data_IF_528388730489
#
_entry.id   IF_528388730489
#
_cell.length_a   1.000
_cell.length_b   1.000
_cell.length_c   1.000
_cell.angle_alpha   90.00
_cell.angle_beta   90.00
_cell.angle_gamma   90.00
#
_symmetry.space_group_name_H-M   'P 1'
#
loop_
_entity.id
_entity.type
_entity.pdbx_description
1 polymer ?
#
# COMPACT_ATOMS: atom_id res chain seq x y z
N UNK A 1 15.66 -35.62 17.32
CA UNK A 1 14.98 -34.92 16.54
C UNK A 1 14.98 -33.43 16.63
N UNK A 2 15.49 -32.40 15.65
CA UNK A 2 15.50 -31.32 16.12
C UNK A 2 13.86 -30.70 16.00
N UNK A 3 13.15 -30.19 17.13
CA UNK A 3 11.92 -29.70 16.94
C UNK A 3 11.91 -28.91 16.44
N UNK A 4 10.54 -28.43 15.23
CA UNK A 4 10.76 -27.67 14.13
C UNK A 4 10.46 -26.32 15.13
N UNK A 5 10.51 -25.16 15.13
CA UNK A 5 10.61 -24.17 16.24
C UNK A 5 9.21 -23.84 15.32
N UNK A 6 8.01 -23.30 15.79
CA UNK A 6 7.04 -22.75 14.98
C UNK A 6 7.02 -21.40 14.66
N UNK A 7 5.62 -20.56 14.20
CA UNK A 7 6.00 -18.97 13.57
C UNK A 7 6.08 -18.09 15.21
N UNK A 8 5.25 -18.33 16.32
CA UNK A 8 5.19 -17.87 16.93
C UNK A 8 6.41 -17.89 17.97
N UNK A 9 7.32 -18.74 18.14
CA UNK A 9 8.53 -18.92 18.52
C UNK A 9 9.60 -18.24 17.53
N UNK A 10 9.32 -18.06 16.03
CA UNK A 10 10.21 -17.25 15.76
C UNK A 10 9.84 -15.62 15.80
N UNK A 11 8.54 -15.64 15.62
CA UNK A 11 8.47 -14.05 15.71
C UNK A 11 8.91 -13.66 16.77
N UNK A 12 8.92 -14.08 18.08
CA UNK A 12 9.17 -13.65 19.73
C UNK A 12 11.13 -13.55 19.22
N UNK A 13 11.64 -14.74 18.82
CA UNK A 13 13.06 -14.44 18.10
C UNK A 13 13.35 -13.45 17.83
N UNK A 14 12.32 -13.03 16.83
CA UNK A 14 12.76 -11.65 15.65
C UNK A 14 12.65 -9.99 16.58
N UNK A 15 11.67 -10.14 17.55
CA UNK A 15 11.38 -9.38 18.58
C UNK A 15 11.94 -9.03 19.47
N UNK A 16 12.90 -10.20 20.21
CA UNK A 16 14.19 -10.24 21.03
C UNK A 16 15.15 -9.54 20.12
N UNK A 17 15.34 -9.66 19.13
CA UNK A 17 16.35 -8.79 18.28
C UNK A 17 16.19 -7.56 18.01
N UNK A 18 15.38 -7.23 17.64
CA UNK A 18 14.37 -5.91 17.45
C UNK A 18 15.11 -4.98 18.65
N UNK A 19 13.97 -5.63 20.17
CA UNK A 19 14.09 -4.59 21.32
C UNK A 19 15.51 -4.67 21.72
N UNK A 20 16.36 -5.45 21.34
CA UNK A 20 17.92 -5.52 21.81
C UNK A 20 18.44 -4.10 20.98
N UNK A 21 18.40 -4.34 19.99
CA UNK A 21 19.23 -3.61 18.76
C UNK A 21 18.47 -2.36 18.91
N UNK A 22 17.78 -1.92 18.85
CA UNK A 22 16.81 -0.32 18.68
C UNK A 22 16.26 0.33 19.85
N UNK A 23 16.52 1.16 20.13
CA UNK A 23 16.25 2.50 20.97
C UNK A 23 14.60 2.95 20.94
N UNK A 24 14.30 3.07 20.35
CA UNK A 24 13.15 3.13 19.66
C UNK A 24 12.66 2.19 18.75
N UNK A 25 10.87 1.60 19.51
CA UNK A 25 10.19 0.73 18.08
C UNK A 25 8.68 0.97 18.24
N UNK A 26 7.85 1.42 16.91
CA UNK A 26 6.78 1.44 16.78
C UNK A 26 6.23 0.59 15.94
N UNK A 27 5.12 -0.08 16.23
CA UNK A 27 4.13 -0.60 15.23
C UNK A 27 3.12 0.21 14.12
N UNK A 28 3.15 0.08 12.85
CA UNK A 28 2.81 0.65 12.03
C UNK A 28 0.97 -0.09 11.85
N UNK A 29 0.17 0.36 12.61
CA UNK A 29 -1.16 -0.19 13.01
C UNK A 29 -2.16 0.40 11.59
N UNK A 30 -2.48 -0.51 11.24
CA UNK A 30 -3.63 -0.21 10.39
C UNK A 30 -5.36 -0.39 10.74
N UNK A 31 -5.59 -1.04 12.19
CA UNK A 31 -6.41 -1.96 12.26
C UNK A 31 -6.82 -2.88 11.90
N UNK A 32 -6.08 -3.46 10.58
CA UNK A 32 -6.25 -4.75 9.72
C UNK A 32 -5.94 -5.94 10.83
N UNK A 33 -6.26 -7.19 10.19
CA UNK A 33 -5.92 -8.84 11.90
C UNK A 33 -4.18 -9.13 11.45
N UNK A 34 -3.32 -8.27 10.32
CA UNK A 34 -1.79 -8.65 10.55
C UNK A 34 -1.51 -7.90 11.10
N UNK A 35 -1.52 -6.16 11.10
CA UNK A 35 -1.03 -5.36 12.08
C UNK A 35 -1.44 -5.34 13.45
N UNK A 36 -2.91 -6.51 14.12
CA UNK A 36 -3.55 -6.16 14.87
C UNK A 36 -2.78 -7.55 15.72
N UNK A 37 -2.27 -8.21 15.24
CA UNK A 37 -1.36 -9.85 15.85
C UNK A 37 0.15 -9.60 16.15
N UNK A 38 0.63 -8.37 15.10
CA UNK A 38 1.94 -7.91 15.44
C UNK A 38 1.86 -7.35 16.57
N UNK A 39 1.40 -5.80 16.58
CA UNK A 39 0.37 -5.51 17.66
C UNK A 39 0.24 -6.20 19.39
N UNK A 40 -0.40 -7.26 19.09
CA UNK A 40 -0.46 -8.33 20.40
C UNK A 40 0.87 -8.91 20.97
N UNK A 41 1.55 -9.74 19.47
CA UNK A 41 3.29 -10.32 19.83
C UNK A 41 3.48 -9.30 20.44
N UNK A 42 3.83 -7.51 20.06
CA UNK A 42 4.91 -6.97 20.82
C UNK A 42 4.60 -6.64 21.90
N UNK A 43 3.52 -6.26 22.26
CA UNK A 43 2.69 -5.98 24.20
C UNK A 43 3.25 -6.95 24.77
N UNK A 44 2.49 -8.33 24.29
CA UNK A 44 2.97 -9.55 25.43
C UNK A 44 4.63 -9.92 25.33
N UNK A 45 5.41 -9.69 23.85
CA UNK A 45 6.73 -9.51 24.24
C UNK A 45 7.26 -8.46 25.33
N UNK A 46 6.84 -7.21 25.31
CA UNK A 46 7.17 -5.95 26.36
C UNK A 46 6.28 -6.55 27.69
N UNK A 47 5.30 -6.92 27.65
CA UNK A 47 4.49 -7.24 29.48
C UNK A 47 5.53 -8.54 29.53
N UNK A 48 6.28 -9.74 29.13
CA UNK A 48 7.22 -10.59 29.56
C UNK A 48 8.44 -10.14 29.69
N UNK A 49 9.37 -9.74 29.37
CA UNK A 49 10.92 -9.35 28.94
C UNK A 49 11.19 -7.85 28.52
N UNK A 50 10.43 -7.05 28.84
CA UNK A 50 10.69 -5.92 29.09
C UNK A 50 9.54 -4.50 29.99
N UNK A 51 9.30 -4.81 31.09
CA UNK A 51 8.75 -3.88 31.67
C UNK A 51 8.56 -3.08 32.04
N UNK A 52 7.93 -1.53 31.36
CA UNK A 52 7.94 -0.26 31.92
C UNK A 52 8.49 0.29 30.55
N UNK A 53 9.00 -0.97 29.53
CA UNK A 53 9.04 -0.28 28.27
C UNK A 53 7.22 0.54 27.27
N UNK A 54 7.65 1.69 26.45
CA UNK A 54 6.78 1.84 25.75
C UNK A 54 7.33 1.12 24.33
N UNK A 55 5.09 1.00 24.03
CA UNK A 55 5.69 0.85 22.59
C UNK A 55 5.30 2.02 21.76
N UNK A 56 5.67 2.47 20.48
CA UNK A 56 4.79 3.32 19.99
C UNK A 56 3.78 2.33 18.82
N UNK A 57 2.37 3.15 18.35
CA UNK A 57 1.64 2.71 17.75
C UNK A 57 1.09 4.39 16.32
N UNK A 58 2.06 3.97 15.36
CA UNK A 58 1.72 4.57 14.26
C UNK A 58 0.13 4.34 13.89
N UNK A 59 -0.81 5.13 14.06
CA UNK A 59 -2.31 4.85 13.23
C UNK A 59 -2.08 5.85 12.02
N UNK A 60 -2.23 5.92 10.91
CA UNK A 60 -2.93 6.89 9.58
C UNK A 60 -4.31 6.70 9.50
N UNK A 61 -4.59 7.17 10.35
CA UNK A 61 -5.95 7.62 10.20
C UNK A 61 -6.76 8.23 8.62
N UNK A 62 -7.29 7.39 7.97
CA UNK A 62 -8.08 7.88 6.65
C UNK A 62 -9.68 8.70 6.62
N UNK A 63 -10.08 9.14 7.98
CA UNK A 63 -11.46 9.62 8.16
C UNK A 63 -12.79 8.44 7.34
N UNK A 64 -12.62 7.71 6.13
CA UNK A 64 -13.43 6.95 5.99
C UNK A 64 -12.75 5.43 5.88
N UNK A 65 -13.61 4.98 7.22
CA UNK A 65 -13.21 3.50 7.55
C UNK A 65 -14.42 2.95 7.74
N UNK A 66 -14.99 1.72 7.61
CA UNK A 66 -15.78 1.00 8.57
C UNK A 66 -15.65 1.05 9.93
N UNK A 67 -17.28 1.37 10.66
CA UNK A 67 -17.10 1.36 12.04
C UNK A 67 -16.58 0.44 13.05
N UNK A 68 -16.71 -0.44 12.65
CA UNK A 68 -16.08 -1.89 13.46
C UNK A 68 -14.57 -1.85 13.31
N UNK A 69 -13.73 -0.98 12.11
CA UNK A 69 -12.56 -0.71 12.56
C UNK A 69 -12.18 0.15 13.64
N UNK A 70 -13.06 1.65 13.18
CA UNK A 70 -12.95 2.41 14.20
C UNK A 70 -12.83 1.89 15.56
N UNK A 71 -13.86 1.22 15.65
CA UNK A 71 -14.49 0.67 16.78
C UNK A 71 -12.81 -0.11 17.66
N UNK A 72 -12.32 -1.03 16.80
CA UNK A 72 -11.21 -1.65 17.23
C UNK A 72 -9.82 -0.86 17.74
N UNK A 73 -10.21 -0.25 16.60
CA UNK A 73 -8.60 0.74 16.93
C UNK A 73 -8.85 1.10 18.17
N UNK A 74 -9.87 2.08 18.82
CA UNK A 74 -10.51 2.97 20.16
C UNK A 74 -10.18 2.05 21.08
N UNK A 75 -10.87 0.33 20.76
CA UNK A 75 -10.37 -0.70 21.81
C UNK A 75 -8.72 -0.56 22.18
N UNK A 76 -7.82 -0.99 21.45
CA UNK A 76 -6.83 -1.09 20.84
C UNK A 76 -5.86 -0.02 21.92
N UNK A 77 -6.68 1.17 21.29
CA UNK A 77 -5.64 2.18 22.14
C UNK A 77 -6.46 2.66 23.85
N UNK A 78 -7.07 2.41 23.95
CA UNK A 78 -7.96 2.76 25.12
C UNK A 78 -7.54 1.86 25.82
N UNK A 79 -7.46 0.31 25.82
CA UNK A 79 -7.07 -0.72 26.71
C UNK A 79 -5.66 -1.07 27.17
N UNK A 80 -5.42 -0.36 26.13
CA UNK A 80 -3.56 -0.95 26.64
C UNK A 80 -3.12 0.69 26.70
N UNK A 81 -3.42 1.82 27.27
CA UNK A 81 -2.45 2.71 27.18
C UNK A 81 -1.23 2.77 28.39
N UNK A 82 -1.37 1.82 29.16
CA UNK A 82 -0.32 1.60 29.88
C UNK A 82 1.04 1.34 29.53
N UNK A 83 1.15 0.56 28.12
CA UNK A 83 1.93 0.17 27.48
C UNK A 83 2.24 0.81 26.28
N UNK A 84 0.89 1.39 25.46
CA UNK A 84 1.21 2.00 24.34
C UNK A 84 1.41 3.30 24.13
N UNK A 85 2.47 4.03 23.25
CA UNK A 85 2.26 5.48 23.17
C UNK A 85 1.64 5.57 21.74
N UNK A 86 0.42 6.05 21.51
CA UNK A 86 -0.45 6.27 20.15
C UNK A 86 0.09 7.71 19.35
N UNK A 87 0.10 7.26 18.07
CA UNK A 87 0.74 8.37 16.91
C UNK A 87 -0.56 8.07 16.38
N UNK A 88 -1.89 8.61 16.63
CA UNK A 88 -3.14 8.55 15.67
C UNK A 88 -2.85 10.28 14.68
N UNK A 89 -2.68 9.63 13.69
CA UNK A 89 -2.77 10.71 12.51
C UNK A 89 -3.48 11.08 11.71
N UNK A 90 -4.43 12.14 11.81
CA UNK A 90 -5.52 12.23 11.24
C UNK A 90 -5.43 14.43 10.52
N UNK A 91 -4.50 14.06 9.33
CA UNK A 91 -3.81 14.70 8.30
C UNK A 91 -4.41 14.68 6.88
N UNK A 92 -4.51 15.77 6.56
CA UNK A 92 -5.19 16.12 5.02
C UNK A 92 -3.97 15.68 4.31
N UNK A 93 -3.19 14.37 3.54
CA UNK A 93 -2.41 13.64 3.15
C UNK A 93 -3.21 13.45 1.73
N UNK A 94 -3.13 13.72 0.66
CA UNK A 94 -3.33 13.05 -0.56
C UNK A 94 -3.54 11.84 -0.44
N UNK A 95 -4.61 11.39 -0.67
CA UNK A 95 -5.13 9.89 -1.15
C UNK A 95 -5.68 9.42 -2.32
N UNK A 96 -4.75 8.60 -3.19
CA UNK A 96 -5.32 7.97 -4.30
C UNK A 96 -6.82 7.75 -4.27
N UNK A 97 -7.82 7.78 -5.07
CA UNK A 97 -8.64 7.37 -5.49
C UNK A 97 -9.16 7.32 -7.38
N UNK A 98 -9.73 5.72 -7.23
CA UNK A 98 -10.39 5.59 -8.73
C UNK A 98 -12.02 5.65 -8.48
N UNK A 99 -12.66 6.02 -7.92
CA UNK A 99 -13.76 6.07 -8.06
C UNK A 99 -14.37 6.85 -9.02
N UNK A 100 -13.92 8.12 -9.48
CA UNK A 100 -13.80 9.07 -10.84
C UNK A 100 -12.85 9.59 -11.52
N UNK A 101 -13.19 9.65 -12.69
CA UNK A 101 -12.16 10.81 -13.34
C UNK A 101 -12.03 11.87 -13.39
N UNK A 102 -12.79 12.63 -12.35
CA UNK A 102 -12.76 13.99 -12.42
C UNK A 102 -12.17 14.23 -10.99
N UNK A 103 -11.38 13.01 -10.18
CA UNK A 103 -11.14 13.55 -8.76
C UNK A 103 -9.73 12.38 -8.66
N UNK A 104 -8.87 13.15 -8.69
CA UNK A 104 -7.39 11.46 -8.88
C UNK A 104 -6.93 11.46 -7.29
N UNK A 105 -7.35 12.20 -6.37
CA UNK A 105 -6.97 11.98 -5.07
C UNK A 105 -8.39 12.50 -3.94
N UNK A 106 -7.93 12.17 -2.72
CA UNK A 106 -9.15 13.07 -1.85
C UNK A 106 -8.06 13.43 -0.61
N UNK A 107 -8.61 14.74 0.17
CA UNK A 107 -7.75 14.65 1.32
C UNK A 107 -8.88 14.59 2.32
N UNK A 108 -8.29 12.96 3.21
CA UNK A 108 -9.11 12.81 4.76
C UNK A 108 -8.78 14.00 5.68
N UNK A 109 -9.67 14.53 6.27
CA UNK A 109 -9.49 15.35 7.72
C UNK A 109 -9.40 16.72 7.05
N UNK A 110 -9.55 17.20 5.76
CA UNK A 110 -9.55 18.39 4.84
C UNK A 110 -10.04 19.40 5.74
N UNK A 111 -9.45 20.47 6.02
CA UNK A 111 -9.95 22.02 6.62
C UNK A 111 -10.70 22.25 5.75
N UNK A 112 -11.94 23.04 6.13
CA UNK A 112 -13.26 23.93 5.48
C UNK A 112 -14.58 22.89 4.97
N UNK A 113 -13.68 21.28 5.33
CA UNK A 113 -14.61 19.91 4.91
C UNK A 113 -15.37 19.78 6.33
N UNK A 114 -15.09 19.88 7.16
CA UNK A 114 -15.61 19.71 8.91
C UNK A 114 -17.29 19.04 8.67
N UNK A 115 -18.24 19.72 8.18
CA UNK A 115 -19.39 19.74 8.18
C UNK A 115 -19.79 18.43 7.32
N UNK A 116 -18.88 17.94 5.81
CA UNK A 116 -19.19 16.85 5.26
C UNK A 116 -18.13 15.46 5.85
N UNK A 117 -17.08 15.94 7.31
CA UNK A 117 -16.39 14.76 7.25
C UNK A 117 -17.20 13.41 7.60
N UNK A 118 -16.48 12.07 7.28
CA UNK A 118 -17.50 11.08 7.15
C UNK A 118 -17.62 10.76 8.99
N UNK A 119 -16.79 11.10 9.81
CA UNK A 119 -16.87 11.19 10.87
C UNK A 119 -16.40 12.30 11.90
N UNK A 120 -16.79 12.21 13.33
CA UNK A 120 -15.84 13.02 14.03
C UNK A 120 -14.39 12.82 14.27
N UNK A 121 -13.69 14.10 14.37
CA UNK A 121 -12.19 13.91 14.46
C UNK A 121 -11.87 13.19 15.96
N UNK A 122 -11.43 12.17 16.46
CA UNK A 122 -10.83 11.87 17.22
C UNK A 122 -10.10 12.64 18.36
N UNK A 123 -10.48 12.27 19.69
CA UNK A 123 -10.00 13.60 20.69
C UNK A 123 -8.61 13.07 20.62
N UNK A 124 -7.61 12.13 20.79
CA UNK A 124 -6.37 11.49 20.25
C UNK A 124 -5.56 11.90 19.37
N UNK A 125 -5.94 12.89 18.40
CA UNK A 125 -5.69 13.32 17.19
C UNK A 125 -4.21 14.00 17.25
N UNK A 126 -3.34 13.86 16.36
CA UNK A 126 -2.55 14.78 16.08
C UNK A 126 -2.93 15.02 14.71
N UNK A 127 -2.65 16.56 14.29
CA UNK A 127 -2.67 17.12 13.38
C UNK A 127 -1.65 17.62 12.20
N UNK A 128 -1.85 18.59 11.41
CA UNK A 128 -0.94 19.02 10.87
C UNK A 128 0.28 20.08 11.86
N UNK A 129 -0.39 20.38 12.82
CA UNK A 129 0.78 21.67 13.47
C UNK A 129 1.25 20.68 14.32
N UNK A 130 1.52 19.65 14.67
CA UNK A 130 2.08 18.15 14.87
C UNK A 130 3.42 17.86 14.19
N UNK A 131 3.40 18.07 13.11
CA UNK A 131 4.54 17.25 12.00
C UNK A 131 5.16 18.61 11.57
N UNK A 132 6.48 18.98 11.81
CA UNK A 132 6.77 20.04 11.07
C UNK A 132 7.98 19.86 9.53
N UNK A 133 7.58 18.79 8.80
CA UNK A 133 8.16 18.12 7.92
C UNK A 133 6.13 18.12 6.91
N UNK A 134 5.33 19.02 7.61
CA UNK A 134 3.75 19.14 7.10
C UNK A 134 4.08 19.79 5.43
N UNK A 135 3.64 19.47 4.36
CA UNK A 135 3.61 19.93 3.50
C UNK A 135 1.96 19.79 3.05
N UNK A 136 1.32 20.71 2.36
CA UNK A 136 0.02 20.37 1.43
C UNK A 136 0.00 19.06 0.02
N UNK A 137 1.70 19.07 -0.39
CA UNK A 137 1.62 18.54 -1.83
C UNK A 137 1.71 17.19 -1.44
N UNK A 138 1.95 16.80 0.25
CA UNK A 138 2.45 15.27 0.32
C UNK A 138 1.00 14.27 0.36
N UNK A 139 1.77 13.09 -0.39
CA UNK A 139 0.94 12.10 -0.35
C UNK A 139 0.93 10.79 0.78
N UNK A 140 -0.25 10.31 0.79
CA UNK A 140 -0.08 9.42 2.19
C UNK A 140 1.49 8.37 2.56
N UNK A 141 1.92 8.15 1.29
CA UNK A 141 3.36 7.13 1.34
C UNK A 141 4.03 7.93 1.48
N UNK A 142 4.00 9.36 1.26
CA UNK A 142 5.29 10.05 1.30
C UNK A 142 5.41 10.64 3.41
N UNK A 143 4.09 11.01 3.27
CA UNK A 143 4.12 11.27 5.14
C UNK A 143 4.40 9.86 5.84
N UNK A 144 4.27 8.85 5.62
CA UNK A 144 4.70 7.60 6.20
C UNK A 144 5.92 7.14 5.81
N UNK A 145 6.76 7.51 5.02
CA UNK A 145 8.29 7.62 4.63
C UNK A 145 8.93 8.59 5.34
N UNK A 146 8.43 9.80 5.76
CA UNK A 146 8.98 11.31 6.94
C UNK A 146 8.89 10.74 8.39
N UNK A 147 7.39 10.15 8.82
CA UNK A 147 7.76 9.64 10.14
C UNK A 147 8.58 8.77 10.53
N UNK A 148 9.24 7.90 10.33
CA UNK A 148 10.35 7.42 10.97
C UNK A 148 11.64 8.01 11.26
N UNK A 149 11.98 8.97 10.90
CA UNK A 149 12.98 10.12 10.49
C UNK A 149 12.46 11.59 11.69
N UNK A 150 10.93 11.79 11.58
CA UNK A 150 10.52 12.58 12.57
C UNK A 150 10.51 12.04 14.23
N UNK A 151 10.09 10.82 14.28
CA UNK A 151 9.68 10.20 15.79
C UNK A 151 11.26 9.99 16.19
N UNK A 152 12.22 9.74 14.98
CA UNK A 152 13.95 9.66 15.48
C UNK A 152 14.53 11.06 16.47
N UNK A 153 13.81 11.93 15.63
CA UNK A 153 14.40 13.62 16.14
C UNK A 153 13.12 14.12 17.35
N UNK A 154 12.33 13.68 17.58
CA UNK A 154 11.49 13.84 18.55
C UNK A 154 11.36 12.93 19.92
N UNK A 155 12.22 11.67 19.59
CA UNK A 155 12.49 11.20 21.03
C UNK A 155 13.96 11.16 21.02
N UNK A 156 14.98 12.11 20.33
CA UNK A 156 16.26 11.93 20.55
C UNK A 156 17.03 10.52 20.36
N UNK A 157 16.37 9.53 20.14
CA UNK A 157 17.24 8.49 20.21
C UNK A 157 17.77 8.52 18.63
N UNK A 158 19.11 7.20 18.66
CA UNK A 158 19.79 7.12 17.34
C UNK A 158 19.07 6.02 16.52
N UNK A 159 18.52 4.86 16.81
CA UNK A 159 18.09 4.05 15.99
C UNK A 159 16.62 3.17 15.94
N UNK A 160 15.93 3.81 15.44
CA UNK A 160 14.19 3.26 15.43
C UNK A 160 14.00 2.23 14.31
N UNK A 161 12.86 1.54 14.55
CA UNK A 161 12.75 0.20 14.01
C UNK A 161 11.08 0.39 13.93
N UNK A 162 10.65 0.42 12.89
CA UNK A 162 8.98 0.44 12.29
C UNK A 162 8.82 -1.35 12.24
N UNK A 163 7.37 -1.36 12.61
CA UNK A 163 7.15 -3.03 13.02
C UNK A 163 5.86 -3.15 11.89
N UNK A 164 6.03 -3.77 10.76
CA UNK A 164 4.95 -3.97 9.94
C UNK A 164 4.39 -5.14 9.77
N UNK A 165 3.05 -5.34 9.82
CA UNK A 165 2.70 -6.55 9.70
C UNK A 165 2.50 -7.20 8.20
N UNK A 166 3.88 -7.23 7.31
CA UNK A 166 3.68 -7.67 6.00
C UNK A 166 3.85 -9.13 6.22
N UNK A 167 3.33 -10.27 5.41
CA UNK A 167 3.56 -11.73 4.83
C UNK A 167 3.47 -12.07 3.60
N UNK A 168 4.90 -12.67 3.30
CA UNK A 168 4.74 -12.94 2.08
C UNK A 168 3.43 -13.81 1.13
N UNK A 169 2.48 -14.25 1.92
CA UNK A 169 1.70 -15.25 1.40
C UNK A 169 0.75 -14.43 0.69
N UNK A 170 0.76 -13.03 0.82
CA UNK A 170 -0.41 -11.61 0.46
C UNK A 170 -0.30 -11.61 -0.89
N UNK A 171 0.89 -11.37 -1.25
CA UNK A 171 1.55 -11.06 -2.51
C UNK A 171 2.77 -11.04 -3.13
N UNK A 172 3.04 -11.49 -4.49
CA UNK A 172 4.38 -11.29 -4.56
C UNK A 172 5.45 -10.22 -4.78
N UNK A 173 4.76 -8.90 -4.50
CA UNK A 173 5.43 -7.72 -4.23
C UNK A 173 5.96 -7.87 -2.69
N UNK A 174 5.05 -8.56 -1.94
CA UNK A 174 5.35 -8.63 -0.50
C UNK A 174 6.51 -9.63 -0.29
N UNK A 175 5.93 -10.52 -1.13
CA UNK A 175 7.42 -11.80 -0.93
C UNK A 175 9.00 -11.22 -1.44
N UNK A 176 9.03 -10.63 -2.60
CA UNK A 176 9.88 -9.60 -3.40
C UNK A 176 10.57 -8.84 -2.26
N UNK A 177 9.52 -7.98 -1.47
CA UNK A 177 10.55 -6.90 -0.81
C UNK A 177 11.47 -8.04 0.21
N UNK A 178 10.75 -8.89 0.71
CA UNK A 178 11.46 -9.62 1.92
C UNK A 178 12.58 -10.46 0.97
N UNK A 179 12.32 -10.87 0.24
CA UNK A 179 13.37 -11.51 -0.69
C UNK A 179 14.66 -10.77 -1.63
N UNK A 180 14.50 -9.49 -2.07
CA UNK A 180 15.67 -9.17 -2.49
C UNK A 180 17.05 -9.10 -1.95
N UNK A 181 17.72 -9.10 -2.77
CA UNK A 181 19.29 -9.56 -2.58
C UNK A 181 20.25 -8.16 -2.17
N UNK A 182 19.30 -6.53 -1.89
CA UNK A 182 20.04 -5.71 -1.30
C UNK A 182 20.62 -5.97 0.21
N UNK A 183 21.54 -6.79 0.01
CA UNK A 183 22.10 -7.16 1.56
C UNK A 183 22.69 -5.80 2.37
N UNK A 184 22.85 -4.92 1.54
CA UNK A 184 23.26 -3.84 2.36
C UNK A 184 22.51 -2.62 3.13
N UNK A 185 21.10 -3.14 2.66
CA UNK A 185 19.69 -2.57 3.43
C UNK A 185 19.24 -3.06 4.27
N UNK A 186 19.72 -4.32 4.92
CA UNK A 186 19.43 -5.36 5.79
C UNK A 186 20.03 -5.25 7.11
N UNK A 187 19.37 -5.20 8.36
CA UNK A 187 19.97 -5.14 9.64
C UNK A 187 21.14 -7.02 9.50
N UNK A 188 22.00 -6.95 10.20
CA UNK A 188 23.02 -7.69 10.20
C UNK A 188 22.41 -9.15 8.96
N UNK A 189 22.52 -8.64 7.78
CA UNK A 189 21.78 -9.80 6.43
C UNK A 189 20.52 -10.36 6.87
N UNK A 190 19.84 -10.20 8.06
CA UNK A 190 18.12 -10.53 8.42
C UNK A 190 17.79 -10.06 7.08
N UNK A 191 17.06 -11.00 6.45
CA UNK A 191 15.97 -10.82 5.14
C UNK A 191 14.73 -9.68 5.97
N UNK A 192 14.32 -10.32 6.64
CA UNK A 192 13.24 -9.29 7.33
C UNK A 192 13.23 -8.19 7.81
N UNK A 193 14.28 -7.69 7.31
CA UNK A 193 14.67 -6.18 8.44
C UNK A 193 15.17 -5.28 6.24
N UNK A 194 14.79 -3.90 6.82
CA UNK A 194 15.20 -3.08 5.71
C UNK A 194 15.26 -1.75 6.28
N UNK A 195 16.13 -1.23 5.73
CA UNK A 195 17.19 0.32 6.20
C UNK A 195 16.32 1.25 4.93
N UNK A 196 15.42 2.57 5.79
CA UNK A 196 15.03 3.41 4.89
C UNK A 196 14.91 4.67 4.88
N UNK A 197 16.10 4.60 5.84
CA UNK A 197 16.76 5.98 5.94
C UNK A 197 17.65 6.09 6.95
N UNK A 198 18.09 7.81 7.76
CA UNK A 198 19.27 6.89 8.21
C UNK A 198 19.40 6.70 9.77
N UNK A 199 19.68 5.67 10.31
CA UNK A 199 19.20 4.68 11.49
C UNK A 199 17.94 4.50 11.53
N UNK A 200 17.08 4.53 10.69
CA UNK A 200 15.77 4.10 10.68
C UNK A 200 15.83 2.42 9.72
N UNK A 201 14.56 1.73 10.19
CA UNK A 201 14.47 0.77 9.21
C UNK A 201 12.72 0.35 9.66
N UNK A 202 12.55 -0.64 8.68
CA UNK A 202 11.03 -1.16 8.93
C UNK A 202 11.60 -3.01 8.69
N UNK A 203 10.98 -3.94 9.87
CA UNK A 203 11.14 -4.92 10.07
C UNK A 203 9.62 -5.70 10.41
N UNK A 204 9.91 -6.69 9.69
CA UNK A 204 8.67 -8.07 9.39
C UNK A 204 8.55 -8.86 9.94
N UNK A 205 8.59 -8.65 11.54
CA UNK A 205 8.19 -10.26 12.31
C UNK A 205 7.63 -11.51 11.76
N UNK A 206 6.23 -11.21 11.14
CA UNK A 206 5.79 -12.35 10.72
C UNK A 206 5.44 -12.45 9.42
N UNK A 207 6.78 -11.90 8.68
CA UNK A 207 6.63 -11.89 7.08
C UNK A 207 6.44 -13.62 6.60
N UNK A 208 6.78 -14.57 7.34
CA UNK A 208 6.00 -16.44 7.34
C UNK A 208 4.91 -17.15 7.72
N UNK A 209 4.16 -15.88 8.49
CA UNK A 209 2.92 -16.59 8.95
C UNK A 209 1.88 -16.70 7.76
N UNK A 210 1.46 -17.58 7.84
CA UNK A 210 -0.31 -18.06 6.59
C UNK A 210 -1.36 -17.22 7.31
N UNK A 211 -2.28 -17.07 6.56
CA UNK A 211 -3.56 -16.13 6.99
C UNK A 211 -4.09 -17.22 7.91
N UNK A 212 -4.07 -18.47 8.09
CA UNK A 212 -4.05 -19.67 8.88
C UNK A 212 -3.43 -19.45 10.26
N UNK A 213 -2.18 -19.01 10.20
CA UNK A 213 -1.28 -18.97 11.29
C UNK A 213 -2.18 -17.94 12.23
N UNK A 214 -2.63 -16.88 11.37
CA UNK A 214 -2.95 -15.49 12.06
C UNK A 214 -4.29 -15.28 12.52
N UNK A 215 -5.15 -16.29 12.20
CA UNK A 215 -6.56 -16.32 13.25
C UNK A 215 -6.42 -17.82 13.89
N UNK A 216 -5.01 -18.78 14.25
CA UNK A 216 -4.58 -19.64 15.03
C UNK A 216 -4.44 -19.09 16.22
N UNK A 217 -3.60 -18.04 16.00
CA UNK A 217 -2.74 -17.23 17.28
C UNK A 217 -4.01 -16.31 17.47
N UNK A 218 -5.00 -15.47 17.11
CA UNK A 218 -5.84 -14.73 17.70
C UNK A 218 -6.80 -15.55 18.26
N UNK A 219 -7.54 -16.89 18.09
CA UNK A 219 -7.90 -17.90 19.06
C UNK A 219 -7.08 -18.30 19.99
N UNK A 220 -6.24 -18.64 19.83
CA UNK A 220 -5.29 -19.47 21.10
C UNK A 220 -4.84 -18.89 21.88
N UNK A 221 -4.94 -17.45 21.91
CA UNK A 221 -4.25 -16.81 22.68
C UNK A 221 -5.40 -15.62 23.02
N UNK A 222 -6.65 -15.86 22.90
CA UNK A 222 -8.10 -14.74 23.35
C UNK A 222 -7.14 -13.33 22.91
N UNK A 223 -6.84 -12.84 21.90
CA UNK A 223 -6.41 -11.79 21.73
C UNK A 223 -7.67 -11.29 20.99
N UNK A 224 -7.97 -9.71 21.13
CA UNK A 224 -8.67 -8.83 20.65
C UNK A 224 -8.85 -8.49 19.44
N UNK A 225 -10.01 -8.64 17.92
CA UNK A 225 -9.51 -8.40 16.60
C UNK A 225 -10.74 -7.67 15.92
N UNK A 226 -10.50 -7.40 14.86
CA UNK A 226 -11.72 -6.55 14.26
C UNK A 226 -12.67 -7.50 14.01
N UNK A 227 -14.00 -7.18 14.50
CA UNK A 227 -15.11 -7.65 14.12
C UNK A 227 -15.71 -7.55 12.56
N UNK A 228 -14.99 -6.51 11.51
CA UNK A 228 -14.95 -6.42 10.51
C UNK A 228 -15.03 -7.59 9.68
N UNK A 229 -13.96 -8.48 10.38
CA UNK A 229 -13.73 -9.87 9.39
C UNK A 229 -14.64 -10.73 9.66
N UNK A 230 -15.33 -11.24 10.37
CA UNK A 230 -16.74 -11.72 10.88
C UNK A 230 -17.87 -11.35 9.36
N UNK A 231 -17.98 -10.23 9.51
CA UNK A 231 -19.14 -9.66 9.01
C UNK A 231 -18.70 -9.75 6.95
N UNK A 232 -17.36 -9.86 6.72
CA UNK A 232 -16.47 -9.89 6.02
C UNK A 232 -16.66 -11.29 5.10
N UNK A 233 -16.85 -12.51 6.51
CA UNK A 233 -17.05 -13.81 6.23
C UNK A 233 -18.50 -14.22 6.03
N UNK A 234 -19.07 -13.39 6.81
CA UNK A 234 -20.65 -13.60 6.43
C UNK A 234 -21.48 -13.31 5.30
N UNK A 235 -20.54 -12.33 4.50
CA UNK A 235 -20.64 -11.52 3.68
C UNK A 235 -19.86 -12.36 2.20
N UNK A 236 -19.69 -13.79 2.86
CA UNK A 236 -18.69 -14.61 1.18
C UNK A 236 -17.46 -13.99 1.21
N UNK A 237 -16.77 -13.02 1.41
CA UNK A 237 -15.77 -12.65 0.90
C UNK A 237 -14.60 -13.38 1.56
N UNK A 238 -13.83 -14.49 0.49
CA UNK A 238 -12.78 -15.29 0.62
C UNK A 238 -11.68 -14.55 1.71
N UNK A 239 -11.15 -15.55 2.67
CA UNK A 239 -10.41 -14.88 3.64
C UNK A 239 -8.96 -13.99 3.12
N UNK A 240 -8.50 -14.89 1.74
CA UNK A 240 -7.51 -14.24 1.40
C UNK A 240 -7.86 -13.20 0.64
N UNK A 241 -9.29 -12.30 0.51
CA UNK A 241 -9.61 -11.17 -0.29
C UNK A 241 -10.00 -10.20 0.79
N UNK A 242 -10.42 -10.17 2.25
CA UNK A 242 -10.67 -9.72 3.26
C UNK A 242 -9.51 -8.79 3.98
N UNK A 243 -9.17 -7.40 3.36
CA UNK A 243 -8.41 -6.71 4.19
C UNK A 243 -9.20 -4.91 4.43
N UNK A 244 -8.09 -4.68 5.19
CA UNK A 244 -8.73 -3.10 5.89
C UNK A 244 -7.63 -2.48 4.98
N UNK A 245 -8.47 -1.52 3.87
CA UNK A 245 -7.83 -0.28 3.60
C UNK A 245 -8.62 0.89 3.24
N UNK A 246 -8.48 2.03 2.17
CA UNK A 246 -8.87 2.62 2.24
C UNK A 246 -10.27 2.33 1.02
N UNK A 247 -11.37 2.68 0.96
CA UNK A 247 -12.05 2.25 0.11
C UNK A 247 -12.18 2.76 -1.12
N UNK A 248 -11.20 3.72 -1.49
CA UNK A 248 -11.49 4.46 -2.52
C UNK A 248 -10.22 3.84 -3.85
N UNK A 249 -9.66 3.24 -3.48
CA UNK A 249 -8.31 2.39 -4.09
C UNK A 249 -8.82 1.54 -4.77
N UNK A 250 -8.15 1.21 -5.97
CA UNK A 250 -8.37 -0.09 -6.92
C UNK A 250 -8.44 -1.50 -6.41
N UNK A 251 -7.77 -1.31 -5.37
CA UNK A 251 -7.81 -2.93 -4.50
C UNK A 251 -9.28 -3.09 -3.67
N UNK A 252 -9.57 -2.29 -3.05
CA UNK A 252 -10.98 -2.27 -2.45
C UNK A 252 -12.28 -1.42 -3.35
N UNK A 253 -12.40 -0.65 -4.28
CA UNK A 253 -13.36 -0.42 -5.06
C UNK A 253 -14.37 -1.91 -5.39
N UNK A 254 -14.02 -3.22 -5.41
CA UNK A 254 -14.69 -3.93 -6.33
C UNK A 254 -15.56 -4.41 -4.48
N UNK A 255 -15.17 -4.10 -3.49
CA UNK A 255 -15.60 -4.34 -2.33
C UNK A 255 -16.18 -2.85 -1.72
N UNK A 256 -16.59 -1.73 -2.22
CA UNK A 256 -16.97 -0.82 -1.63
C UNK A 256 -18.58 -0.97 -1.70
N UNK A 257 -19.19 -1.55 -2.47
CA UNK A 257 -20.48 -2.17 -2.38
C UNK A 257 -20.99 -2.41 -0.94
N UNK A 258 -20.43 -2.94 -0.34
CA UNK A 258 -20.47 -4.32 1.29
C UNK A 258 -20.49 -2.66 2.17
N UNK A 259 -20.30 -1.29 1.95
CA UNK A 259 -20.59 -0.40 3.25
C UNK A 259 -22.08 -0.15 3.05
N UNK A 260 -22.92 -0.35 2.20
CA UNK A 260 -24.17 -0.33 2.23
C UNK A 260 -24.75 -1.50 2.98
N UNK A 261 -24.30 -2.46 3.15
CA UNK A 261 -24.86 -3.47 3.98
C UNK A 261 -24.30 -3.56 5.64
N UNK A 262 -22.79 -3.47 5.53
CA UNK A 262 -22.56 -3.38 6.88
C UNK A 262 -22.73 -2.09 7.16
N UNK A 263 -22.73 -0.99 6.63
CA UNK A 263 -22.29 0.05 7.46
C UNK A 263 -22.97 1.27 6.80
N UNK A 264 -24.02 1.43 6.51
CA UNK A 264 -24.85 2.53 5.87
C UNK A 264 -24.78 3.71 6.45
N UNK A 265 -24.72 4.23 7.19
CA UNK A 265 -24.55 5.66 8.10
C UNK A 265 -23.00 5.80 7.11
N UNK A 266 -22.12 5.47 7.85
CA UNK A 266 -20.95 5.51 6.62
C UNK A 266 -20.94 5.74 5.22
N UNK A 267 -21.63 4.71 4.10
CA UNK A 267 -21.84 4.49 3.37
C UNK A 267 -22.89 6.04 2.49
N UNK A 268 -23.89 6.59 3.18
CA UNK A 268 -24.42 7.80 2.65
C UNK A 268 -23.43 9.26 2.54
N UNK A 269 -22.53 9.06 4.19
CA UNK A 269 -21.23 9.88 4.09
C UNK A 269 -20.28 9.93 3.08
N UNK A 270 -19.95 9.15 2.86
CA UNK A 270 -18.74 8.99 1.94
C UNK A 270 -18.99 9.42 0.56
N UNK A 271 -20.31 9.21 0.18
CA UNK A 271 -21.09 9.46 -1.13
C UNK A 271 -21.15 10.88 -1.07
N UNK A 272 -21.35 12.06 -0.20
CA UNK A 272 -21.15 13.42 -0.71
C UNK A 272 -19.93 13.75 -0.51
N UNK A 273 -19.22 13.00 0.17
CA UNK A 273 -17.55 13.41 0.56
C UNK A 273 -16.42 13.49 -0.59
N UNK A 274 -16.90 11.88 -1.18
CA UNK A 274 -15.70 11.69 -2.30
C UNK A 274 -16.71 11.73 -3.89
N UNK A 275 -16.24 12.11 -4.85
CA UNK A 275 -16.86 12.00 -5.79
C UNK A 275 -17.04 10.51 -6.21
N UNK A 276 -17.75 9.90 -7.59
CA UNK A 276 -17.85 9.17 -8.08
C UNK A 276 -18.33 7.44 -7.10
N UNK A 277 -18.32 8.14 -6.25
CA UNK A 277 -18.59 6.42 -5.30
C UNK A 277 -19.87 5.99 -4.82
N UNK A 278 -20.75 6.56 -5.70
CA UNK A 278 -22.14 5.60 -5.95
C UNK A 278 -22.01 4.90 -6.83
N UNK A 279 -21.94 5.66 -7.87
CA UNK A 279 -21.21 5.04 -9.28
C UNK A 279 -20.13 3.88 -9.35
N UNK A 280 -19.37 3.94 -8.31
CA UNK A 280 -18.12 3.10 -8.25
C UNK A 280 -18.63 2.03 -7.37
N UNK A 281 -19.76 2.28 -6.36
CA UNK A 281 -19.85 1.26 -5.29
C UNK A 281 -21.67 0.41 -6.11
N UNK A 282 -21.82 0.87 -7.30
CA UNK A 282 -22.70 -0.09 -7.73
C UNK A 282 -22.12 -1.20 -9.17
N UNK A 283 -21.26 -0.25 -9.98
CA UNK A 283 -20.67 -0.51 -11.16
C UNK A 283 -18.78 -1.31 -10.95
N UNK A 284 -18.69 -1.22 -9.91
CA UNK A 284 -17.14 -1.26 -9.50
C UNK A 284 -16.61 -2.93 -9.77
N UNK A 285 -17.62 -3.61 -10.10
CA UNK A 285 -17.01 -5.05 -10.54
C UNK A 285 -17.48 -5.50 -11.80
N UNK A 286 -17.97 -4.41 -12.37
CA UNK A 286 -18.86 -4.28 -14.07
C UNK A 286 -17.54 -4.09 -15.11
N UNK A 287 -18.01 -4.18 -16.26
CA UNK A 287 -17.64 -4.07 -17.55
C UNK A 287 -17.45 -2.37 -17.41
N UNK A 288 -18.43 -1.36 -16.90
CA UNK A 288 -18.29 -0.49 -16.92
C UNK A 288 -17.36 0.19 -16.44
N UNK A 289 -16.23 -0.12 -15.23
CA UNK A 289 -15.42 0.37 -15.04
C UNK A 289 -14.11 -0.56 -15.14
N UNK A 290 -14.05 -0.74 -16.31
CA UNK A 290 -13.13 -2.28 -16.58
C UNK A 290 -12.46 -3.33 -15.93
N UNK A 291 -13.42 -3.96 -14.92
CA UNK A 291 -12.73 -4.92 -13.80
C UNK A 291 -12.73 -6.39 -14.63
N UNK A 292 -13.62 -6.55 -15.99
CA UNK A 292 -13.55 -7.69 -16.21
C UNK A 292 -13.14 -7.55 -18.06
N UNK A 293 -12.73 -8.13 -18.59
CA UNK A 293 -12.42 -8.02 -19.91
C UNK A 293 -13.04 -7.50 -20.58
N UNK A 294 -11.74 -6.10 -21.18
CA UNK A 294 -12.15 -5.15 -22.46
C UNK A 294 -12.29 -5.82 -23.76
N UNK A 295 -12.92 -5.71 -24.34
CA UNK A 295 -12.57 -5.48 -25.61
C UNK A 295 -12.21 -4.04 -26.39
N UNK A 296 -11.56 -4.03 -27.87
CA UNK A 296 -11.26 -3.28 -28.56
C UNK A 296 -12.45 -2.79 -29.35
N UNK A 297 -13.42 -1.51 -29.39
CA UNK A 297 -13.96 -1.36 -30.45
C UNK A 297 -13.82 -1.96 -31.70
N UNK A 298 -14.33 -2.31 -32.72
CA UNK A 298 -14.54 -2.43 -34.17
C UNK A 298 -14.01 -1.60 -34.76
N UNK A 299 -12.76 -1.56 -35.82
CA UNK A 299 -12.45 -0.70 -36.13
C UNK A 299 -11.17 0.37 -35.75
N UNK A 300 -11.28 0.00 -33.92
CA UNK A 300 -9.87 0.80 -33.87
C UNK A 300 -8.79 -0.15 -33.23
N UNK A 301 -7.47 0.08 -33.54
CA UNK A 301 -6.40 -0.33 -32.49
C UNK A 301 -6.52 -0.33 -31.14
N UNK A 302 -6.24 -0.60 -30.32
CA UNK A 302 -5.85 -0.38 -28.89
C UNK A 302 -5.43 1.14 -28.40
N UNK A 303 -3.73 1.44 -29.39
CA UNK A 303 -3.40 3.06 -29.75
C UNK A 303 -4.36 3.92 -29.76
N UNK A 304 -5.39 3.83 -30.93
CA UNK A 304 -6.56 4.75 -31.08
C UNK A 304 -7.15 4.68 -30.22
N UNK A 305 -8.12 3.43 -29.55
CA UNK A 305 -8.95 3.52 -28.71
C UNK A 305 -8.45 4.21 -27.29
N UNK A 306 -7.56 4.40 -27.15
CA UNK A 306 -6.43 4.96 -25.59
C UNK A 306 -6.69 6.28 -25.82
N UNK A 307 -6.23 6.62 -27.20
CA UNK A 307 -6.58 8.36 -27.45
C UNK A 307 -7.91 8.76 -27.65
N UNK A 308 -8.42 7.67 -28.40
CA UNK A 308 -10.25 8.27 -27.77
C UNK A 308 -10.54 8.33 -26.19
N UNK A 309 -10.29 7.49 -25.50
CA UNK A 309 -10.59 7.19 -24.04
C UNK A 309 -10.07 8.56 -23.32
N UNK A 310 -8.64 9.15 -23.61
CA UNK A 310 -7.74 10.06 -23.02
C UNK A 310 -8.61 11.43 -23.74
N UNK A 311 -9.37 11.87 -25.32
CA UNK A 311 -9.97 12.48 -25.21
C UNK A 311 -11.28 13.01 -24.69
N UNK A 312 -11.91 12.00 -24.06
CA UNK A 312 -13.39 11.90 -22.86
C UNK A 312 -12.82 12.17 -21.62
N UNK A 313 -11.59 12.73 -21.51
CA UNK A 313 -11.66 12.68 -19.86
C UNK A 313 -11.31 14.45 -19.54
N UNK A 314 -11.46 15.04 -18.33
CA UNK A 314 -11.05 16.33 -18.11
C UNK A 314 -9.56 16.43 -18.35
N UNK A 315 -9.38 17.71 -18.88
CA UNK A 315 -7.81 17.94 -18.75
C UNK A 315 -6.75 18.27 -18.18
N UNK A 316 -6.99 18.05 -16.80
CA UNK A 316 -5.90 17.76 -15.85
C UNK A 316 -5.66 16.48 -15.56
N UNK A 317 -6.81 15.41 -15.86
CA UNK A 317 -6.90 13.82 -15.91
C UNK A 317 -5.96 13.21 -17.04
N UNK A 318 -6.23 13.89 -18.47
CA UNK A 318 -5.73 13.58 -19.40
C UNK A 318 -4.09 14.15 -19.12
N UNK A 319 -3.79 15.16 -18.65
CA UNK A 319 -2.49 15.93 -18.43
C UNK A 319 -1.76 14.50 -17.96
N UNK A 320 -2.33 13.92 -17.05
CA UNK A 320 -1.69 12.86 -15.79
C UNK A 320 -1.60 11.79 -16.77
N UNK A 321 -2.33 11.54 -17.61
CA UNK A 321 -1.93 9.92 -18.30
C UNK A 321 -0.88 10.23 -19.48
N UNK A 322 -1.09 11.05 -19.80
CA UNK A 322 -0.10 11.60 -21.11
C UNK A 322 1.34 11.72 -21.04
N UNK A 323 1.31 12.54 -19.47
CA UNK A 323 3.04 12.41 -18.89
C UNK A 323 3.33 11.18 -18.07
N UNK A 324 2.46 9.98 -18.05
CA UNK A 324 2.90 9.07 -16.87
C UNK A 324 3.15 8.04 -18.60
N UNK A 325 1.97 7.85 -19.62
CA UNK A 325 2.32 7.38 -21.21
C UNK A 325 3.59 7.49 -21.49
N UNK A 326 4.05 8.94 -21.80
CA UNK A 326 5.67 9.21 -22.20
C UNK A 326 6.68 9.31 -20.99
N UNK A 327 6.71 8.80 -19.92
CA UNK A 327 7.55 8.61 -18.83
C UNK A 327 7.80 6.83 -19.30
N UNK A 328 7.10 5.87 -19.49
CA UNK A 328 7.10 4.57 -19.86
C UNK A 328 7.66 4.49 -20.70
N UNK A 329 7.39 5.36 -22.36
CA UNK A 329 7.62 5.21 -23.16
C UNK A 329 9.26 5.60 -23.54
N UNK A 330 9.23 6.15 -22.60
CA UNK A 330 11.23 6.85 -22.34
C UNK A 330 11.97 6.03 -21.71
N UNK A 331 10.93 4.90 -20.73
CA UNK A 331 11.54 4.32 -19.79
C UNK A 331 11.90 3.18 -20.49
N UNK A 332 11.01 2.58 -21.61
CA UNK A 332 11.32 1.34 -22.52
C UNK A 332 11.85 1.35 -23.55
N UNK A 333 11.90 2.56 -24.23
CA UNK A 333 13.09 2.75 -25.51
C UNK A 333 14.72 3.02 -24.53
N UNK A 334 14.70 3.73 -24.01
CA UNK A 334 16.50 3.84 -22.84
C UNK A 334 16.95 2.86 -22.06
N UNK A 335 15.93 2.65 -21.09
CA UNK A 335 16.04 1.41 -19.91
C UNK A 335 16.19 0.32 -20.17
N UNK A 336 14.81 -0.04 -20.46
CA UNK A 336 14.42 -1.24 -20.53
C UNK A 336 13.93 -1.42 -19.42
N UNK A 337 12.78 -2.58 -19.38
CA UNK A 337 12.60 -3.54 -18.06
C UNK A 337 12.86 -5.12 -18.72
N UNK A 338 13.39 -4.87 -17.14
CA UNK A 338 14.16 -6.45 -16.77
C UNK A 338 12.92 -7.54 -17.01
N UNK A 339 13.27 -8.85 -17.91
CA UNK A 339 12.15 -9.43 -18.58
C UNK A 339 13.13 -10.76 -18.38
N UNK A 340 12.41 -12.36 -17.94
CA UNK A 340 13.14 -12.97 -18.00
C UNK A 340 13.19 -14.07 -19.16
N UNK A 341 14.31 -14.74 -19.07
CA UNK A 341 13.96 -16.02 -20.54
C UNK A 341 13.45 -16.28 -21.17
N UNK A 342 12.35 -16.99 -20.54
CA UNK A 342 10.87 -17.35 -21.16
C UNK A 342 10.30 -16.47 -21.74
N UNK A 343 9.86 -15.24 -20.99
CA UNK A 343 9.15 -14.23 -21.43
C UNK A 343 10.02 -13.60 -22.79
N UNK A 344 10.99 -13.69 -22.77
CA UNK A 344 11.81 -13.26 -23.95
C UNK A 344 11.93 -13.86 -25.03
N UNK A 345 11.47 -15.23 -24.99
CA UNK A 345 11.54 -15.76 -25.92
C UNK A 345 10.06 -16.05 -26.31
N UNK A 346 9.07 -15.92 -25.79
CA UNK A 346 7.79 -15.84 -26.39
C UNK A 346 7.31 -14.26 -26.85
N UNK A 347 8.38 -13.24 -26.56
CA UNK A 347 7.85 -11.90 -27.27
C UNK A 347 8.62 -12.13 -29.06
N UNK A 348 10.25 -12.88 -28.83
CA UNK A 348 10.39 -13.45 -30.20
C UNK A 348 9.60 -14.60 -31.07
N UNK A 349 9.10 -15.16 -30.32
CA UNK A 349 8.08 -15.60 -31.33
C UNK A 349 7.30 -15.36 -31.25
N UNK A 350 6.15 -14.14 -30.78
CA UNK A 350 5.37 -13.36 -31.49
C UNK A 350 6.06 -12.47 -32.39
N UNK A 351 7.10 -12.22 -32.65
CA UNK A 351 7.31 -11.36 -34.10
C UNK A 351 7.47 -9.53 -33.51
N UNK A 352 7.27 -9.77 -31.98
CA UNK A 352 7.87 -8.38 -31.58
C UNK A 352 9.30 -8.01 -31.55
N UNK A 353 9.70 -6.73 -32.12
CA UNK A 353 10.59 -6.07 -32.10
C UNK A 353 11.08 -5.32 -30.81
N UNK A 354 12.58 -6.07 -30.74
CA UNK A 354 12.94 -5.73 -29.35
C UNK A 354 14.43 -5.64 -29.44
N UNK A 355 15.20 -5.19 -28.06
CA UNK A 355 16.87 -5.36 -28.04
C UNK A 355 17.03 -6.04 -26.33
N UNK A 356 17.84 -7.09 -26.50
CA UNK A 356 18.03 -6.97 -25.31
C UNK A 356 19.54 -7.06 -25.02
N UNK A 357 20.31 -6.21 -23.60
CA UNK A 357 21.30 -5.80 -23.51
C UNK A 357 21.91 -6.96 -22.38
N UNK A 358 23.01 -7.33 -22.81
CA UNK A 358 23.76 -8.40 -22.02
C UNK A 358 24.40 -7.88 -20.80
N UNK A 359 24.15 -7.12 -19.94
CA UNK A 359 24.26 -6.97 -18.41
C UNK A 359 23.46 -5.81 -17.90
N UNK A 360 22.85 -6.53 -16.85
CA UNK A 360 22.12 -5.53 -15.89
C UNK A 360 23.33 -5.37 -14.54
N UNK A 361 23.12 -4.07 -14.05
CA UNK A 361 23.39 -3.77 -12.95
C UNK A 361 23.11 -4.41 -11.87
N UNK A 362 22.66 -5.26 -11.65
CA UNK A 362 21.83 -6.14 -10.62
C UNK A 362 21.65 -7.15 -11.16
N UNK A 363 22.42 -8.63 -9.85
CA UNK A 363 22.43 -9.28 -9.84
C UNK A 363 21.31 -10.19 -10.35
N UNK A 364 20.61 -10.35 -10.99
CA UNK A 364 19.13 -11.47 -11.41
C UNK A 364 19.91 -11.82 -12.84
N UNK A 365 19.02 -12.85 -12.79
CA UNK A 365 18.11 -14.20 -14.06
C UNK A 365 18.13 -13.34 -15.34
N UNK A 366 17.38 -12.09 -14.99
CA UNK A 366 16.54 -11.26 -15.62
C UNK A 366 17.28 -10.38 -17.03
N UNK A 367 16.99 -9.78 -17.95
CA UNK A 367 17.84 -8.94 -19.32
C UNK A 367 17.09 -8.08 -19.10
N UNK A 368 17.28 -7.08 -19.47
CA UNK A 368 16.78 -5.57 -19.62
C UNK A 368 16.48 -5.35 -21.23
N UNK A 369 15.07 -5.78 -21.41
CA UNK A 369 14.78 -5.65 -22.61
C UNK A 369 14.44 -4.23 -23.06
N UNK A 370 14.65 -3.49 -24.28
CA UNK A 370 14.40 -2.01 -24.92
C UNK A 370 13.05 -2.27 -25.85
N UNK A 371 12.14 -1.95 -26.20
CA UNK A 371 11.14 -2.05 -26.98
C UNK A 371 9.85 -0.44 -27.16
N UNK A 372 9.25 -0.51 -28.07
CA UNK A 372 8.58 0.60 -27.98
C UNK A 372 6.97 -0.89 -27.75
N UNK A 373 6.12 0.75 -27.20
CA UNK A 373 4.75 0.14 -26.86
C UNK A 373 4.33 -0.24 -28.26
N UNK A 374 3.44 -1.84 -27.58
CA UNK A 374 3.28 -2.82 -28.55
C UNK A 374 1.51 -2.70 -28.57
N UNK A 375 0.55 -2.64 -29.60
CA UNK A 375 -0.68 -2.05 -29.13
C UNK A 375 -1.31 -3.77 -28.10
N UNK A 376 -0.87 -4.77 -28.43
CA UNK A 376 -1.54 -5.91 -27.35
C UNK A 376 -0.27 -7.10 -27.87
N UNK A 377 -0.59 -8.11 -26.66
CA UNK A 377 0.00 -9.05 -26.55
C UNK A 377 -0.68 -9.77 -26.14
N UNK A 378 -0.87 -11.21 -26.29
CA UNK A 378 -1.45 -12.91 -25.58
C UNK A 378 -0.85 -13.64 -25.39
N UNK A 379 0.00 -13.38 -24.00
CA UNK A 379 0.95 -14.43 -23.38
C UNK A 379 0.40 -14.12 -21.98
N UNK A 380 0.50 -15.24 -21.01
CA UNK A 380 0.68 -15.13 -19.32
C UNK A 380 1.29 -13.98 -19.05
N UNK A 381 2.49 -13.84 -19.62
CA UNK A 381 3.42 -12.40 -18.91
C UNK A 381 3.27 -11.43 -19.37
N UNK A 382 1.70 -10.96 -20.55
CA UNK A 382 1.52 -9.93 -20.72
C UNK A 382 1.33 -8.40 -20.00
N UNK A 383 1.55 -9.02 -18.18
CA UNK A 383 1.75 -7.34 -17.29
C UNK A 383 2.95 -6.96 -17.23
N UNK A 384 3.89 -7.96 -17.63
CA UNK A 384 5.20 -7.06 -17.55
C UNK A 384 5.64 -6.38 -19.15
N UNK A 385 5.01 -6.69 -19.89
CA UNK A 385 4.98 -5.72 -21.43
C UNK A 385 4.55 -4.60 -21.45
N UNK A 386 4.94 -3.72 -21.89
CA UNK A 386 4.37 -2.42 -22.00
C UNK A 386 3.73 -2.15 -23.43
N UNK A 387 2.02 -2.35 -23.17
CA UNK A 387 1.01 -2.41 -24.04
C UNK A 387 -0.15 -1.10 -23.90
N UNK A 388 -0.36 -0.58 -25.17
CA UNK A 388 -1.67 0.36 -25.23
C UNK A 388 -3.22 -0.45 -24.63
N UNK A 389 -2.77 -1.11 -24.50
CA UNK A 389 -4.36 -1.95 -23.99
C UNK A 389 -4.29 -1.92 -22.42
N UNK A 390 -3.18 -1.99 -21.58
CA UNK A 390 -2.71 -1.82 -20.74
C UNK A 390 -3.02 -0.48 -20.11
N UNK A 391 -2.57 0.61 -20.83
CA UNK A 391 -2.97 1.90 -20.63
C UNK A 391 -4.77 2.19 -21.04
N UNK A 392 -5.50 1.84 -21.78
CA UNK A 392 -6.84 1.74 -21.98
C UNK A 392 -7.37 1.35 -20.26
N UNK A 393 -7.26 -0.12 -19.66
CA UNK A 393 -7.49 -0.49 -19.01
C UNK A 393 -6.97 0.47 -17.62
N UNK A 394 -6.24 1.27 -17.49
CA UNK A 394 -5.94 1.76 -16.65
C UNK A 394 -6.38 3.21 -16.32
N UNK A 395 -6.94 3.63 -17.70
CA UNK A 395 -8.01 4.74 -18.13
C UNK A 395 -9.28 4.29 -17.13
N UNK A 396 -9.93 3.31 -17.97
CA UNK A 396 -11.22 2.50 -17.46
C UNK A 396 -11.61 2.30 -16.35
N UNK A 397 -10.42 2.11 -15.26
CA UNK A 397 -10.48 1.78 -14.16
C UNK A 397 -9.85 3.07 -13.44
N UNK A 398 -10.20 4.75 -13.77
CA UNK A 398 -9.88 5.59 -13.26
C UNK A 398 -8.57 5.39 -12.15
N UNK A 399 -7.77 4.45 -12.51
CA UNK A 399 -6.40 4.31 -11.98
C UNK A 399 -5.34 5.80 -12.26
N UNK A 400 -5.51 6.44 -12.28
CA UNK A 400 -4.53 7.96 -12.15
C UNK A 400 -3.60 7.59 -11.61
N UNK A 401 -2.85 6.66 -11.01
CA UNK A 401 -1.39 6.29 -10.57
C UNK A 401 -0.57 5.19 -11.43
N UNK A 402 -1.79 4.44 -12.49
CA UNK A 402 -0.77 3.52 -13.56
C UNK A 402 -0.14 2.77 -12.81
N UNK A 403 -1.16 2.53 -11.07
CA UNK A 403 -0.31 1.09 -10.52
C UNK A 403 -0.55 -0.05 -11.69
N UNK A 404 -1.28 -0.12 -12.39
CA UNK A 404 -1.56 -1.62 -13.39
C UNK A 404 -0.74 -1.91 -14.68
N UNK A 405 0.13 -0.48 -15.02
CA UNK A 405 1.31 -0.45 -15.76
C UNK A 405 2.65 -0.46 -14.63
N UNK A 406 2.93 -1.04 -13.93
CA UNK A 406 3.40 -1.18 -12.76
C UNK A 406 4.40 0.19 -12.39
N UNK A 407 3.98 1.23 -12.21
CA UNK A 407 4.09 2.69 -11.92
C UNK A 407 4.13 2.62 -10.55
N UNK A 408 4.93 2.87 -10.05
CA UNK A 408 4.81 3.04 -8.30
C UNK A 408 5.09 4.56 -7.89
N UNK A 409 6.00 5.19 -8.62
CA UNK A 409 6.31 6.94 -8.36
C UNK A 409 6.75 7.61 -9.53
N UNK A 410 6.36 8.76 -10.17
CA UNK A 410 6.60 9.35 -11.20
C UNK A 410 7.91 10.00 -10.60
N UNK A 411 9.15 10.62 -11.58
CA UNK A 411 10.33 11.26 -11.67
C UNK A 411 10.07 12.21 -10.29
N UNK A 412 9.09 13.35 -10.65
CA UNK A 412 8.52 14.54 -10.34
C UNK A 412 8.42 14.18 -8.49
N UNK A 413 7.18 13.46 -8.27
CA UNK A 413 7.54 12.47 -6.96
C UNK A 413 8.24 12.42 -6.02
N UNK A 414 9.56 11.75 -7.01
CA UNK A 414 10.53 10.99 -6.39
C UNK A 414 12.09 12.70 -6.06
N UNK A 415 11.70 13.04 -7.16
CA UNK A 415 12.32 14.64 -6.69
C UNK A 415 11.98 15.96 -5.57
N UNK A 416 10.15 15.54 -5.57
CA UNK A 416 9.54 16.26 -4.99
C UNK A 416 10.59 15.69 -2.96
N UNK A 417 10.37 14.03 -3.21
CA UNK A 417 10.70 13.16 -2.38
C UNK A 417 12.13 13.70 -1.59
N UNK A 418 13.03 13.65 -2.44
CA UNK A 418 14.29 13.90 -2.00
C UNK A 418 14.51 15.53 -1.51
N UNK A 419 14.13 16.51 -2.03
CA UNK A 419 13.91 18.18 -2.02
C UNK A 419 13.32 17.69 -0.37
N UNK A 420 12.32 17.39 0.10
CA UNK A 420 11.82 17.11 1.17
C UNK A 420 12.60 16.58 2.26
N UNK A 421 12.96 15.37 2.17
CA UNK A 421 14.59 15.40 2.93
C UNK A 421 15.85 15.85 2.84
N UNK A 422 15.88 16.56 1.81
CA UNK A 422 17.21 17.08 1.99
C UNK A 422 16.84 18.50 2.75
N UNK A 423 15.65 18.91 2.17
CA UNK A 423 15.45 20.22 3.38
C UNK A 423 15.36 20.25 4.72
N UNK A 424 14.31 18.85 5.45
CA UNK A 424 14.68 18.77 6.94
C UNK A 424 15.62 17.93 7.21
N UNK A 425 16.94 17.81 6.52
CA UNK A 425 17.90 16.93 6.78
C UNK A 425 17.41 15.17 7.19
N UNK A 426 16.37 15.03 6.81
CA UNK A 426 15.74 13.76 7.21
C UNK A 426 16.22 12.50 6.06
#
# INVERSE_FOLDING_TARGET
MMRRMDVHEAANRRLKIIFDYFDYVYVSFSGGKDSGILLHLCMDYIRMHAPGRKLGVFHMDYEVQYRQSTEYVERMFSNNRDILEVFHCCVPFKVPTCTSMYQQYWRPWQEGYQNIWVRQMPGTALTVKDFDFWNDSLWDYDFQSLFPSWIRRKKGCKRVCCLVGIRTQESFNRWRAIHSDKNYRKLANYKWTHRVGYYTYNAYPIYDWKTTDVWTGYARYGWDYNRLYDLYYQAGIPLSRQRVASPFISQAVSTLHLYKVIDPDTWGRMVSRVNGVSFAGMYGNTVAMGWRSISCPDGFTWKEYMYFLLDTLPRATRENYLEKLRVSQKFWREKGGCLGEETIGKLRAAGVPFTVEECTAYRTDMRPVRMEYIDEIDIPEFREIPTYKRMCVCILKNDHTCKYMGFTQTKREREMKERVLKRYKL
#
